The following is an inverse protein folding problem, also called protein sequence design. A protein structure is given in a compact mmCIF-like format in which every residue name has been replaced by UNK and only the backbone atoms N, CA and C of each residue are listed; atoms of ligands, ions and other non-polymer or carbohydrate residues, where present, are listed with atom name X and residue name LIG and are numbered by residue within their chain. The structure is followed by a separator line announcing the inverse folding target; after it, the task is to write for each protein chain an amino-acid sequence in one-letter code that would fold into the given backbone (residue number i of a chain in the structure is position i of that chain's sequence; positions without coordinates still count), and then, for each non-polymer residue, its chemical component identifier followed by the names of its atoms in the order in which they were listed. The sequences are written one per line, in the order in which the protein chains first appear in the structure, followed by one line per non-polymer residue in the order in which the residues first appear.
data_IF_909530984869
#
_entry.id   IF_909530984869
#
_cell.length_a   1.000
_cell.length_b   1.000
_cell.length_c   1.000
_cell.angle_alpha   90.00
_cell.angle_beta   90.00
_cell.angle_gamma   90.00
#
_symmetry.space_group_name_H-M   'P 1'
#
loop_
_entity.id
_entity.type
_entity.pdbx_description
1 polymer ?
#
# COMPACT_ATOMS: atom_id res chain seq x y z
N UNK A 1 2.50 29.24 -44.10
CA UNK A 1 2.76 29.92 -42.78
C UNK A 1 1.62 28.64 -42.14
N UNK A 2 1.97 28.06 -41.05
CA UNK A 2 1.26 26.93 -39.97
C UNK A 2 0.69 25.84 -40.66
N UNK A 3 1.49 24.70 -40.54
CA UNK A 3 1.19 23.57 -40.10
C UNK A 3 1.47 23.06 -39.17
N UNK A 4 1.57 22.64 -37.86
CA UNK A 4 1.62 21.72 -36.70
C UNK A 4 2.29 22.76 -35.64
N UNK A 5 1.07 23.09 -34.79
CA UNK A 5 1.43 23.01 -33.50
C UNK A 5 0.09 22.53 -32.88
N UNK A 6 -0.55 21.47 -32.39
CA UNK A 6 -1.19 20.67 -31.72
C UNK A 6 -1.26 19.76 -30.91
N UNK A 7 0.07 19.36 -30.34
CA UNK A 7 -0.46 18.09 -30.01
C UNK A 7 -1.13 18.58 -28.47
N UNK A 8 -2.04 17.47 -28.83
CA UNK A 8 -3.38 17.79 -27.33
C UNK A 8 -2.67 16.88 -26.30
N UNK A 9 -2.12 17.94 -25.49
CA UNK A 9 -2.08 17.58 -24.07
C UNK A 9 -3.43 16.95 -23.45
N UNK A 10 -3.28 15.28 -23.41
CA UNK A 10 -4.62 14.08 -23.22
C UNK A 10 -4.01 14.12 -21.65
N UNK A 11 -4.71 14.62 -20.92
CA UNK A 11 -4.48 14.07 -19.03
C UNK A 11 -4.93 12.88 -19.14
N UNK A 12 -4.98 11.96 -19.23
CA UNK A 12 -5.59 10.60 -18.62
C UNK A 12 -5.78 10.99 -17.13
N UNK A 13 -7.07 11.22 -16.13
CA UNK A 13 -6.98 11.06 -14.67
C UNK A 13 -6.94 9.06 -15.37
N UNK A 14 -5.98 8.50 -13.69
CA UNK A 14 -6.25 7.78 -13.10
C UNK A 14 -6.39 7.55 -11.78
N UNK A 15 -6.80 6.18 -11.34
CA UNK A 15 -7.77 6.45 -9.99
C UNK A 15 -6.91 5.37 -9.39
N UNK A 16 -6.28 5.23 -8.49
CA UNK A 16 -5.52 4.18 -7.55
C UNK A 16 -6.69 4.21 -5.87
N UNK A 17 -6.57 2.66 -5.45
CA UNK A 17 -6.58 2.49 -3.93
C UNK A 17 -6.11 3.27 -3.02
N UNK A 18 -7.23 3.78 -2.12
CA UNK A 18 -5.82 4.33 -0.92
C UNK A 18 -5.72 3.52 0.09
N UNK A 19 -4.94 3.46 1.05
CA UNK A 19 -4.06 2.99 1.90
C UNK A 19 -4.35 2.59 2.63
N UNK A 20 -5.49 3.88 3.36
CA UNK A 20 -6.90 3.90 4.48
C UNK A 20 -7.72 3.01 4.08
N UNK A 21 -7.99 2.38 2.60
CA UNK A 21 -9.55 1.50 2.59
C UNK A 21 -8.65 0.04 1.71
N UNK A 22 -7.54 -0.14 1.50
CA UNK A 22 -7.08 -1.12 0.86
C UNK A 22 -6.24 -2.29 1.68
N UNK A 23 -5.44 -1.47 2.60
CA UNK A 23 -4.83 -2.43 3.51
C UNK A 23 -6.24 -2.90 4.71
N UNK A 24 -6.52 -1.81 5.55
CA UNK A 24 -7.64 -2.70 5.89
C UNK A 24 -8.57 -3.70 5.86
N UNK A 25 -9.33 -3.60 4.90
CA UNK A 25 -10.06 -4.06 3.95
C UNK A 25 -9.31 -5.66 3.70
N UNK A 26 -8.19 -5.97 2.80
CA UNK A 26 -7.39 -6.89 2.73
C UNK A 26 -7.01 -8.05 4.07
N UNK A 27 -6.92 -7.02 5.07
CA UNK A 27 -6.26 -7.52 6.21
C UNK A 27 -7.80 -8.09 7.35
N UNK A 28 -8.86 -7.35 6.88
CA UNK A 28 -9.94 -8.34 7.50
C UNK A 28 -10.50 -9.85 6.88
N UNK A 29 -10.42 -9.58 5.47
CA UNK A 29 -10.33 -10.89 5.08
C UNK A 29 -9.47 -11.72 5.05
N UNK A 30 -8.09 -11.48 5.16
CA UNK A 30 -6.88 -12.70 5.36
C UNK A 30 -7.61 -13.10 6.76
N UNK A 31 -7.72 -12.62 8.12
CA UNK A 31 -7.79 -12.96 9.25
C UNK A 31 -9.27 -13.66 9.57
N UNK A 32 -10.21 -13.55 8.56
CA UNK A 32 -11.42 -14.37 8.42
C UNK A 32 -10.94 -15.68 7.27
N UNK A 33 -10.38 -15.27 6.40
CA UNK A 33 -10.25 -16.51 5.86
C UNK A 33 -8.99 -17.41 6.57
N UNK A 34 -7.90 -16.85 7.43
CA UNK A 34 -7.51 -17.88 8.57
C UNK A 34 -8.10 -18.51 9.45
N UNK A 35 -9.38 -18.01 10.29
CA UNK A 35 -10.38 -18.15 11.21
C UNK A 35 -11.21 -19.83 10.79
N UNK A 36 -11.23 -19.69 9.13
CA UNK A 36 -11.74 -20.51 8.50
C UNK A 36 -11.00 -21.48 8.22
N UNK A 37 -9.59 -21.79 8.00
CA UNK A 37 -8.48 -22.50 7.86
C UNK A 37 -8.23 -23.11 9.08
N UNK A 38 -8.14 -22.67 9.76
CA UNK A 38 -7.12 -23.44 11.28
C UNK A 38 -8.08 -22.89 12.35
N UNK A 39 -7.64 -24.00 13.32
CA UNK A 39 -8.45 -24.40 14.39
C UNK A 39 -7.78 -23.17 15.28
N UNK A 40 -6.71 -22.79 15.22
CA UNK A 40 -5.78 -21.65 16.01
C UNK A 40 -6.60 -20.51 16.12
N UNK A 41 -7.81 -20.02 16.58
CA UNK A 41 -8.53 -18.79 15.69
C UNK A 41 -7.92 -17.75 16.79
N UNK A 42 -7.44 -16.45 15.24
CA UNK A 42 -7.73 -15.23 16.35
C UNK A 42 -8.94 -14.32 16.82
N UNK A 43 -9.00 -13.75 18.02
CA UNK A 43 -9.99 -12.97 18.65
C UNK A 43 -10.55 -11.61 17.61
N UNK A 44 -11.38 -11.09 17.64
CA UNK A 44 -11.91 -10.17 17.18
C UNK A 44 -11.21 -8.67 18.15
N UNK A 45 -10.46 -8.90 19.25
CA UNK A 45 -9.57 -7.86 19.31
C UNK A 45 -8.36 -8.17 18.72
N UNK A 46 -7.59 -9.19 18.19
CA UNK A 46 -6.52 -9.54 17.44
C UNK A 46 -6.50 -8.81 16.57
N UNK A 47 -8.01 -9.53 15.23
CA UNK A 47 -8.41 -8.94 14.53
C UNK A 47 -8.15 -7.69 14.33
N UNK A 48 -9.24 -6.66 14.99
CA UNK A 48 -8.74 -5.31 15.31
C UNK A 48 -7.41 -4.91 15.17
N UNK A 49 -6.31 -5.30 16.06
CA UNK A 49 -5.21 -4.86 16.56
C UNK A 49 -4.37 -5.07 14.96
N UNK A 50 -4.46 -6.13 13.99
CA UNK A 50 -4.22 -6.19 12.41
C UNK A 50 -4.44 -5.86 11.56
N UNK A 51 -5.86 -4.98 11.68
CA UNK A 51 -6.57 -3.93 10.60
C UNK A 51 -5.76 -2.65 10.75
N UNK A 52 -5.84 -2.55 12.27
CA UNK A 52 -4.76 -0.56 12.68
C UNK A 52 -3.36 -1.24 12.30
N UNK A 53 -2.72 -2.30 12.45
CA UNK A 53 -1.34 -2.70 12.36
C UNK A 53 -1.53 -2.11 10.82
N UNK A 54 -2.04 -2.79 10.05
CA UNK A 54 -2.11 -2.95 8.48
C UNK A 54 -2.00 -0.95 7.91
N UNK A 55 -2.73 -0.45 8.68
CA UNK A 55 -2.92 1.01 8.18
C UNK A 55 -1.97 2.02 9.02
N UNK A 56 -1.63 1.44 10.20
CA UNK A 56 -0.63 2.20 10.77
C UNK A 56 0.95 1.94 10.16
N UNK A 57 1.25 1.06 9.17
CA UNK A 57 2.21 1.17 9.13
C UNK A 57 2.80 2.17 7.79
N UNK A 58 1.96 2.60 7.07
CA UNK A 58 1.97 3.44 6.15
C UNK A 58 2.54 5.12 7.11
N UNK A 59 2.48 4.72 8.25
CA UNK A 59 3.32 6.25 9.04
C UNK A 59 4.79 6.37 8.87
N UNK A 60 5.18 7.49 8.05
CA UNK A 60 6.40 8.30 8.11
C UNK A 60 7.41 7.42 8.91
N UNK A 61 8.22 7.28 9.22
CA UNK A 61 8.84 6.98 8.09
C UNK A 61 8.97 5.29 7.63
N UNK A 62 8.16 4.44 8.35
CA UNK A 62 8.09 3.16 7.83
C UNK A 62 7.56 2.56 6.56
N UNK A 63 6.96 3.59 6.03
CA UNK A 63 7.13 3.35 4.57
C UNK A 63 7.93 3.00 3.47
N UNK A 64 9.32 3.45 4.13
CA UNK A 64 10.33 3.27 3.48
C UNK A 64 10.46 1.99 2.99
N UNK A 65 9.86 0.81 3.74
CA UNK A 65 9.98 -0.58 4.23
C UNK A 65 8.99 -1.37 2.79
N UNK A 66 8.07 -0.18 2.27
CA UNK A 66 7.26 -0.61 1.34
C UNK A 66 7.66 -1.77 0.26
N UNK A 67 9.31 -0.88 -0.46
CA UNK A 67 9.64 -1.36 -1.85
C UNK A 67 10.70 -2.63 -1.61
N UNK A 68 10.54 -3.68 -2.35
CA UNK A 68 11.14 -4.67 -2.40
C UNK A 68 11.55 -4.78 -3.86
N UNK A 69 12.51 -5.48 -4.15
CA UNK A 69 13.38 -5.81 -5.46
C UNK A 69 13.54 -7.22 -5.03
N UNK A 70 12.60 -8.23 -5.89
CA UNK A 70 13.47 -9.67 -5.85
C UNK A 70 14.10 -10.44 -6.53
N UNK A 71 14.37 -9.61 -7.58
CA UNK A 71 15.64 -9.88 -8.55
C UNK A 71 16.77 -9.85 -7.65
N UNK A 72 17.32 -8.75 -7.33
CA UNK A 72 18.52 -8.28 -6.57
C UNK A 72 18.56 -8.52 -4.94
N UNK A 73 16.79 -8.97 -4.41
CA UNK A 73 16.88 -8.86 -3.04
C UNK A 73 17.34 -7.86 -2.27
N UNK A 74 16.56 -6.93 -2.59
CA UNK A 74 16.98 -5.16 -1.65
C UNK A 74 16.20 -5.10 -1.77
N UNK A 75 15.71 -4.11 -0.51
CA UNK A 75 14.84 -2.98 -0.13
C UNK A 75 15.44 -1.68 -0.44
N UNK A 76 14.66 -0.50 -0.73
CA UNK A 76 14.73 1.13 -0.72
C UNK A 76 15.27 1.34 0.68
N UNK A 77 16.27 1.66 0.58
CA UNK A 77 16.74 2.37 1.36
C UNK A 77 16.26 3.76 2.09
N UNK A 78 15.83 4.10 1.71
CA UNK A 78 15.45 5.58 1.64
C UNK A 78 15.94 6.66 1.04
N UNK A 79 17.11 6.24 0.54
CA UNK A 79 18.25 7.44 -0.35
C UNK A 79 16.95 7.90 -1.52
N UNK A 80 17.44 9.51 -1.64
CA UNK A 80 16.49 10.15 -2.95
C UNK A 80 15.20 10.67 -1.78
N UNK A 81 14.79 10.13 -0.94
CA UNK A 81 13.12 10.44 -0.28
C UNK A 81 13.18 11.67 -0.64
N UNK A 82 14.11 12.71 -0.47
CA UNK A 82 13.61 14.00 -0.19
C UNK A 82 13.09 14.93 1.20
N UNK A 83 12.40 16.02 1.17
CA UNK A 83 12.14 16.20 2.43
C UNK A 83 10.94 15.74 2.93
N UNK A 84 10.38 14.89 4.45
CA UNK A 84 9.42 14.46 4.92
C UNK A 84 8.81 15.79 5.94
N UNK A 85 8.05 16.13 5.86
CA UNK A 85 7.13 16.71 6.46
C UNK A 85 7.39 16.94 7.94
#
# INVERSE_FOLDING_TARGET
MAVLFYSLIVFKFVSGYGDTTTHPGLTDEIVDFYNLSFDNKLTSEEKEWLIRGSVDEDTPPRWINHFYDPIYQQGWTGQYTGWLP
#
